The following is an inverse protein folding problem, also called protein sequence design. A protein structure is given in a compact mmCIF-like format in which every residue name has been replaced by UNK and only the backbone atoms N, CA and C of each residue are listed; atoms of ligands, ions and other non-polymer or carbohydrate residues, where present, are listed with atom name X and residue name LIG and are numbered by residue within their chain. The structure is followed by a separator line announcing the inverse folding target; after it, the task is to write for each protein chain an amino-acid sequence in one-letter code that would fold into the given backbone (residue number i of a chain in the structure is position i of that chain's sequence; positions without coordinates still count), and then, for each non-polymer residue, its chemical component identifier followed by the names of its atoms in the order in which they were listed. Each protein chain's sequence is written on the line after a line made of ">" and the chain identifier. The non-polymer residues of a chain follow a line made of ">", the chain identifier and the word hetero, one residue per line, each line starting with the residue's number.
data_IF_529240504257
#
_entry.id   IF_529240504257
#
_cell.length_a   1.000
_cell.length_b   1.000
_cell.length_c   1.000
_cell.angle_alpha   90.00
_cell.angle_beta   90.00
_cell.angle_gamma   90.00
#
_symmetry.space_group_name_H-M   'P 1'
#
loop_
_entity.id
_entity.type
_entity.pdbx_description
1 polymer ?
#
# COMPACT_ATOMS: atom_id res chain seq x y z
N UNK A 1 -20.52 42.95 104.55
CA UNK A 1 -20.16 43.04 102.98
C UNK A 1 -19.32 42.01 102.59
N UNK A 2 -19.08 41.34 101.73
CA UNK A 2 -18.69 40.34 101.28
C UNK A 2 -17.82 40.48 100.26
N UNK A 3 -16.59 39.68 100.38
CA UNK A 3 -15.18 39.43 99.78
C UNK A 3 -15.51 38.66 98.69
N UNK A 4 -15.56 38.90 97.52
CA UNK A 4 -14.94 37.59 96.26
C UNK A 4 -13.64 37.93 95.89
N UNK A 5 -13.57 36.83 95.57
CA UNK A 5 -11.58 36.20 95.46
C UNK A 5 -11.99 35.56 94.21
N UNK A 6 -10.89 36.69 92.95
CA UNK A 6 -10.89 35.68 91.88
C UNK A 6 -9.80 35.10 91.76
N UNK A 7 -10.73 33.20 91.16
CA UNK A 7 -9.87 32.58 91.09
C UNK A 7 -8.96 32.54 89.58
N UNK A 8 -7.75 32.78 89.33
CA UNK A 8 -7.10 32.07 87.86
C UNK A 8 -7.28 30.84 87.90
N UNK A 9 -7.65 30.33 86.50
CA UNK A 9 -7.61 29.24 86.21
C UNK A 9 -5.90 29.12 84.84
N UNK A 10 -5.15 28.58 85.05
CA UNK A 10 -4.10 28.20 84.37
C UNK A 10 -4.45 26.87 83.63
N UNK A 11 -4.74 26.87 82.56
CA UNK A 11 -4.53 25.92 81.48
C UNK A 11 -3.43 25.10 81.70
N UNK A 12 -3.35 23.84 81.97
CA UNK A 12 -2.12 22.99 81.90
C UNK A 12 -1.88 22.29 80.36
N UNK A 13 -1.38 22.58 79.28
CA UNK A 13 -1.35 22.00 77.46
C UNK A 13 -0.68 20.89 77.91
N UNK A 14 -0.95 19.62 77.58
CA UNK A 14 -0.56 18.31 77.92
C UNK A 14 0.20 17.93 76.41
N UNK A 15 1.95 18.64 76.54
CA UNK A 15 2.45 18.15 75.06
C UNK A 15 2.69 16.49 75.02
N UNK A 16 1.52 16.30 73.75
CA UNK A 16 1.64 14.69 73.55
C UNK A 16 3.18 14.92 72.18
N UNK A 17 4.20 13.90 73.17
CA UNK A 17 4.69 13.30 72.23
C UNK A 17 4.33 12.21 71.33
N UNK A 18 5.01 12.66 69.94
CA UNK A 18 4.85 11.73 68.52
C UNK A 18 5.97 11.24 68.71
N UNK A 19 5.69 9.72 68.42
CA UNK A 19 6.63 8.94 67.92
C UNK A 19 7.36 9.11 66.79
N UNK A 20 9.00 8.92 66.75
CA UNK A 20 9.51 9.07 65.37
C UNK A 20 9.25 8.25 63.95
N UNK A 21 8.94 8.39 62.83
CA UNK A 21 8.80 7.54 62.05
C UNK A 21 9.82 6.57 61.43
N UNK A 22 9.16 5.56 61.81
CA UNK A 22 9.97 3.85 61.21
C UNK A 22 10.55 3.64 59.80
N UNK A 23 11.17 3.93 59.04
CA UNK A 23 11.41 3.71 57.81
C UNK A 23 12.13 2.70 57.83
N UNK A 24 11.84 1.71 57.54
CA UNK A 24 11.70 0.12 57.51
C UNK A 24 10.96 -0.32 56.31
N UNK A 25 10.65 0.40 54.71
CA UNK A 25 10.05 -0.33 53.62
C UNK A 25 10.30 0.71 51.90
N UNK A 26 11.20 0.29 52.06
CA UNK A 26 11.80 1.25 50.65
C UNK A 26 12.66 0.41 49.88
N UNK A 27 12.98 -0.96 49.79
CA UNK A 27 13.54 -1.60 48.56
C UNK A 27 12.69 -1.63 47.24
N UNK A 28 11.12 -2.38 47.51
CA UNK A 28 10.14 -2.68 46.79
C UNK A 28 9.59 -1.79 45.70
N UNK A 29 9.83 -0.83 45.61
CA UNK A 29 9.30 0.36 45.01
C UNK A 29 9.98 0.72 43.73
N UNK A 30 11.28 0.85 43.86
CA UNK A 30 12.33 1.48 42.72
C UNK A 30 12.48 -0.39 41.55
N UNK A 31 12.11 -1.73 42.02
CA UNK A 31 12.10 -2.59 41.61
C UNK A 31 10.78 -2.43 40.15
N UNK A 32 9.61 -1.87 40.58
CA UNK A 32 8.34 -2.04 40.30
C UNK A 32 8.63 -0.88 38.96
N UNK A 33 9.16 0.35 39.48
CA UNK A 33 9.35 1.36 38.47
C UNK A 33 10.65 0.73 37.25
N UNK A 34 11.45 0.01 37.57
CA UNK A 34 12.30 -0.04 36.60
C UNK A 34 11.53 -0.76 35.63
N UNK A 35 10.41 -2.04 36.17
CA UNK A 35 10.21 -2.77 35.03
C UNK A 35 8.84 -1.94 34.59
N UNK A 36 8.20 -1.15 34.84
CA UNK A 36 7.61 -0.05 34.00
C UNK A 36 7.68 0.54 32.80
N UNK A 37 9.29 0.91 33.13
CA UNK A 37 10.26 1.84 31.71
C UNK A 37 10.37 1.03 30.84
N UNK A 38 10.70 -0.77 31.30
CA UNK A 38 11.15 -1.92 30.20
C UNK A 38 9.64 -2.12 29.51
N UNK A 39 8.33 -2.07 29.63
CA UNK A 39 7.92 -2.39 29.04
C UNK A 39 7.23 -1.74 28.08
N UNK A 40 7.35 0.07 28.29
CA UNK A 40 6.57 1.19 27.74
C UNK A 40 7.44 1.07 26.07
N UNK A 41 8.77 0.55 26.25
CA UNK A 41 9.79 0.45 25.21
C UNK A 41 9.64 -0.46 23.67
N UNK A 42 8.41 -1.15 24.22
CA UNK A 42 8.13 -2.68 23.71
C UNK A 42 6.69 -2.30 22.66
N UNK A 43 5.74 -1.38 22.88
CA UNK A 43 5.20 -1.51 21.70
C UNK A 43 5.59 -1.46 20.49
N UNK A 44 4.35 -2.23 20.02
CA UNK A 44 4.23 -2.49 18.41
C UNK A 44 3.89 -1.28 17.80
N UNK A 45 5.19 -0.49 17.05
CA UNK A 45 4.11 1.01 17.10
C UNK A 45 4.53 0.68 15.27
N UNK A 46 4.35 0.01 14.69
CA UNK A 46 3.77 -0.26 13.44
C UNK A 46 2.22 -1.05 12.67
N UNK A 47 1.95 -1.36 13.97
CA UNK A 47 0.57 -1.73 14.14
C UNK A 47 -0.53 -0.54 14.07
N UNK A 48 -0.09 0.34 15.11
CA UNK A 48 -0.67 1.56 15.21
C UNK A 48 -0.83 2.22 13.45
N UNK A 49 -0.51 2.71 12.61
CA UNK A 49 -0.49 3.45 11.77
C UNK A 49 -1.52 2.49 10.67
N UNK A 50 -0.94 0.97 10.86
CA UNK A 50 -1.86 0.24 9.63
C UNK A 50 -3.33 -0.04 10.11
N UNK A 51 -3.38 0.14 11.44
CA UNK A 51 -4.81 -0.49 11.64
C UNK A 51 -5.55 1.04 11.82
N UNK A 52 -4.92 2.45 11.58
CA UNK A 52 -6.03 3.72 11.07
C UNK A 52 -5.80 3.24 9.96
N UNK A 53 -5.55 2.50 9.66
CA UNK A 53 -5.67 2.39 7.42
C UNK A 53 -6.45 1.48 7.32
N UNK A 54 -7.24 0.72 8.62
CA UNK A 54 -8.61 -0.51 8.13
C UNK A 54 -9.82 0.46 8.75
N UNK A 55 -10.48 0.63 7.28
CA UNK A 55 -11.61 0.29 7.11
C UNK A 55 -12.38 -0.66 8.01
N UNK A 56 -13.13 -0.20 9.11
CA UNK A 56 -13.58 -1.24 9.96
C UNK A 56 -14.85 -2.06 9.14
N UNK A 57 -15.37 -1.45 8.50
CA UNK A 57 -16.71 -2.08 7.97
C UNK A 57 -16.09 -3.09 6.87
N UNK A 58 -15.26 -3.12 6.16
CA UNK A 58 -14.49 -4.08 5.59
C UNK A 58 -13.99 -4.85 6.04
N UNK A 59 -13.03 -4.62 7.57
CA UNK A 59 -12.28 -5.01 7.65
C UNK A 59 -10.83 -5.16 6.57
N UNK A 60 -11.23 -4.21 5.92
CA UNK A 60 -9.71 -4.08 4.83
C UNK A 60 -9.20 -2.88 4.86
N UNK A 61 -8.78 -2.19 4.40
CA UNK A 61 -7.95 -0.84 4.62
C UNK A 61 -8.79 0.52 3.80
N UNK A 62 -8.45 1.62 4.61
CA UNK A 62 -9.23 2.30 3.85
C UNK A 62 -8.85 3.09 2.89
N UNK A 63 -9.65 3.21 1.52
CA UNK A 63 -8.66 3.72 0.45
C UNK A 63 -7.92 4.69 0.30
N UNK A 64 -6.33 5.02 -0.26
CA UNK A 64 -5.80 6.39 0.04
C UNK A 64 -6.02 7.14 -0.96
N UNK A 65 -6.83 8.04 -0.94
CA UNK A 65 -7.57 8.44 -1.72
C UNK A 65 -7.60 10.01 -0.93
N UNK A 66 -7.11 11.00 -1.53
CA UNK A 66 -7.18 12.13 -1.38
C UNK A 66 -7.78 12.83 -0.69
N UNK A 67 -9.43 12.45 -0.74
CA UNK A 67 -10.73 12.97 -0.27
C UNK A 67 -10.86 12.47 1.00
N UNK A 68 -10.21 11.61 1.34
CA UNK A 68 -10.54 10.81 3.04
C UNK A 68 -9.76 11.55 4.03
N UNK A 69 -10.10 10.77 5.06
CA UNK A 69 -9.71 11.77 6.19
C UNK A 69 -9.17 10.79 7.22
N UNK A 70 -7.62 10.59 6.78
CA UNK A 70 -6.56 10.05 7.70
C UNK A 70 -6.21 10.26 8.89
N UNK A 71 -6.59 9.75 9.77
CA UNK A 71 -5.39 10.41 11.58
C UNK A 71 -6.13 11.95 11.87
N UNK A 72 -7.35 12.55 11.05
CA UNK A 72 -7.76 13.53 11.28
C UNK A 72 -7.10 14.49 10.39
N UNK A 73 -6.72 14.59 9.18
CA UNK A 73 -6.15 15.07 8.60
C UNK A 73 -6.85 14.47 6.94
N UNK A 74 -6.23 15.10 5.71
CA UNK A 74 -6.44 14.90 4.41
C UNK A 74 -4.90 14.04 3.78
N UNK A 75 -5.30 12.77 3.11
CA UNK A 75 -3.74 12.78 2.45
C UNK A 75 -3.43 13.47 1.68
N UNK A 76 -1.58 13.97 1.94
CA UNK A 76 -1.21 14.94 1.24
C UNK A 76 -1.06 13.76 -0.38
N UNK A 77 -1.28 14.75 -1.32
CA UNK A 77 -0.83 14.58 -2.74
C UNK A 77 1.02 14.08 -2.74
N UNK A 78 1.42 13.59 -4.06
CA UNK A 78 2.86 13.49 -3.95
C UNK A 78 3.32 15.16 -3.99
N UNK A 79 2.54 16.00 -4.70
CA UNK A 79 3.67 17.27 -4.71
C UNK A 79 3.24 18.36 -3.63
N UNK A 80 2.54 17.71 -2.50
CA UNK A 80 2.20 18.53 -1.38
C UNK A 80 3.32 17.68 -0.75
N UNK A 81 3.53 16.77 -0.56
CA UNK A 81 4.43 16.00 0.11
C UNK A 81 5.90 16.89 0.83
N UNK A 82 5.74 16.31 2.35
CA UNK A 82 7.00 17.32 2.70
C UNK A 82 8.46 16.73 2.92
N UNK A 83 8.24 15.63 1.76
CA UNK A 83 9.33 14.85 1.30
C UNK A 83 9.15 14.45 -0.02
N UNK A 84 9.15 15.08 -0.78
CA UNK A 84 9.11 14.24 -2.40
C UNK A 84 9.75 13.50 -2.80
N UNK A 85 10.66 13.41 -2.18
CA UNK A 85 11.90 12.19 -3.19
C UNK A 85 11.53 10.53 -2.21
N UNK A 86 10.41 10.56 -1.47
CA UNK A 86 9.75 9.65 -1.04
C UNK A 86 9.42 8.85 -2.00
N UNK A 87 9.59 7.76 -2.50
CA UNK A 87 9.25 6.74 -3.44
C UNK A 87 9.02 5.39 -3.49
N UNK A 88 8.39 4.73 -4.20
CA UNK A 88 8.27 3.15 -4.32
C UNK A 88 8.97 3.10 -5.31
N UNK A 89 10.63 1.90 -5.33
CA UNK A 89 10.76 1.56 -5.74
C UNK A 89 10.62 -0.35 -6.52
N UNK A 90 10.64 -0.54 -7.31
CA UNK A 90 10.90 -2.24 -7.73
C UNK A 90 12.16 -2.83 -7.82
N UNK A 91 12.11 -4.01 -6.91
CA UNK A 91 14.08 -4.57 -7.37
C UNK A 91 13.15 -5.81 -8.12
N UNK A 92 13.80 -6.65 -9.06
CA UNK A 92 13.51 -7.73 -9.61
C UNK A 92 13.75 -9.12 -8.15
N UNK A 93 12.80 -9.72 -8.37
CA UNK A 93 12.93 -10.81 -7.51
C UNK A 93 14.09 -12.09 -7.56
N UNK A 94 14.64 -12.34 -8.99
CA UNK A 94 15.67 -13.27 -8.97
C UNK A 94 16.99 -12.71 -9.18
N UNK A 95 16.90 -11.22 -9.49
CA UNK A 95 18.50 -10.69 -9.33
C UNK A 95 18.62 -9.77 -8.72
N UNK A 96 17.84 -9.10 -7.30
CA UNK A 96 18.23 -8.70 -6.48
C UNK A 96 18.12 -6.99 -7.08
N UNK A 97 18.21 -6.81 -8.52
CA UNK A 97 18.60 -5.52 -8.44
C UNK A 97 17.55 -4.52 -8.90
N UNK A 98 17.63 -3.61 -9.25
CA UNK A 98 16.82 -2.26 -9.04
C UNK A 98 16.29 -2.41 -10.41
N UNK A 99 15.53 -2.34 -10.72
CA UNK A 99 14.18 -2.45 -12.14
C UNK A 99 13.94 -0.80 -12.30
N UNK A 100 15.18 -0.69 -13.13
CA UNK A 100 15.34 1.03 -13.52
C UNK A 100 13.66 1.36 -14.52
N UNK A 101 13.55 2.50 -13.85
CA UNK A 101 12.33 3.24 -14.96
C UNK A 101 13.31 3.28 -16.71
N UNK A 102 12.55 2.46 -17.29
CA UNK A 102 12.88 2.85 -18.62
C UNK A 102 12.31 4.41 -19.29
N UNK A 103 11.35 4.92 -18.69
CA UNK A 103 10.65 5.91 -19.22
C UNK A 103 11.08 7.11 -18.30
N UNK A 104 10.87 8.53 -18.92
CA UNK A 104 10.89 9.98 -18.20
C UNK A 104 9.88 9.97 -17.05
N UNK A 105 8.95 8.63 -17.08
CA UNK A 105 7.54 9.27 -16.36
C UNK A 105 7.45 8.31 -15.59
N UNK A 106 8.06 7.83 -15.23
CA UNK A 106 7.79 6.79 -14.00
C UNK A 106 7.45 5.21 -14.15
N UNK A 107 7.63 5.22 -15.60
CA UNK A 107 6.82 3.62 -16.10
C UNK A 107 7.92 2.50 -15.97
N UNK A 108 7.20 1.54 -15.30
CA UNK A 108 8.38 -0.29 -15.84
C UNK A 108 7.75 -0.88 -16.71
N UNK A 109 8.57 -0.93 -18.06
CA UNK A 109 8.11 -1.48 -19.25
C UNK A 109 8.27 -2.80 -18.96
N UNK A 110 7.01 -3.50 -18.96
CA UNK A 110 7.25 -5.27 -18.96
C UNK A 110 7.83 -6.18 -20.43
N UNK A 111 8.16 -7.29 -20.31
CA UNK A 111 8.89 -7.71 -20.94
C UNK A 111 7.90 -9.17 -20.90
N UNK A 112 6.89 -9.25 -21.79
CA UNK A 112 5.73 -10.70 -22.37
C UNK A 112 6.98 -12.03 -22.06
N UNK A 113 7.69 -12.06 -22.34
CA UNK A 113 8.68 -13.29 -22.71
C UNK A 113 8.88 -13.16 -20.95
N UNK A 114 8.94 -12.35 -20.42
CA UNK A 114 9.97 -12.19 -18.96
C UNK A 114 9.24 -12.74 -17.94
N UNK A 115 7.78 -13.47 -18.23
CA UNK A 115 7.05 -13.83 -17.09
C UNK A 115 7.45 -15.31 -16.26
N UNK A 116 7.40 -15.30 -14.77
CA UNK A 116 6.68 -14.40 -13.77
C UNK A 116 7.47 -13.52 -13.70
N UNK A 117 6.09 -12.49 -13.89
CA UNK A 117 7.19 -10.87 -13.67
C UNK A 117 7.19 -10.72 -12.03
N UNK A 118 7.88 -10.86 -10.91
CA UNK A 118 7.72 -11.12 -9.21
C UNK A 118 8.99 -9.94 -8.83
N UNK A 119 8.47 -9.07 -8.35
CA UNK A 119 9.52 -7.96 -7.71
C UNK A 119 9.26 -7.87 -5.94
N UNK A 120 10.05 -7.50 -5.45
CA UNK A 120 10.22 -6.94 -4.52
C UNK A 120 9.94 -5.70 -4.08
N UNK A 121 9.11 -4.48 -3.62
CA UNK A 121 8.59 -3.69 -3.79
C UNK A 121 9.27 -2.87 -2.33
N UNK A 122 9.83 -1.30 -2.15
CA UNK A 122 10.17 -0.99 -1.80
C UNK A 122 10.48 0.47 -1.56
N UNK A 123 9.86 0.72 0.16
CA UNK A 123 10.00 2.54 0.09
C UNK A 123 11.23 2.70 0.26
N UNK A 124 11.55 3.67 -1.16
CA UNK A 124 13.05 4.38 -0.93
C UNK A 124 12.93 6.07 -0.06
N UNK A 125 13.42 5.85 0.93
CA UNK A 125 14.28 6.97 1.62
C UNK A 125 15.40 7.91 1.17
N UNK A 126 15.33 9.06 0.50
CA UNK A 126 16.21 10.11 0.52
C UNK A 126 17.20 9.72 1.63
N UNK A 127 18.95 9.46 1.37
CA UNK A 127 19.56 9.66 2.04
C UNK A 127 19.70 10.33 3.46
N UNK A 128 19.39 12.07 2.50
CA UNK A 128 18.95 13.30 3.43
C UNK A 128 17.57 13.45 4.47
N UNK A 129 17.15 12.58 4.10
CA UNK A 129 15.50 12.69 4.86
C UNK A 129 15.73 11.57 5.90
N UNK A 130 16.73 10.32 5.87
CA UNK A 130 16.45 8.93 6.67
C UNK A 130 16.31 9.21 8.35
N UNK A 131 16.89 10.40 8.45
CA UNK A 131 17.53 10.53 9.95
C UNK A 131 16.20 10.76 10.47
N UNK A 132 15.70 11.61 9.84
CA UNK A 132 13.62 12.42 10.14
C UNK A 132 12.72 11.34 10.65
N UNK A 133 12.85 10.63 9.18
CA UNK A 133 12.06 9.31 8.65
C UNK A 133 12.68 8.25 9.07
N UNK A 134 13.26 7.74 10.04
CA UNK A 134 13.49 6.80 10.58
C UNK A 134 12.38 5.45 11.19
N UNK A 135 11.72 6.34 11.60
CA UNK A 135 9.98 5.75 11.86
C UNK A 135 9.18 5.48 11.16
N UNK A 136 9.07 6.17 9.68
CA UNK A 136 8.07 6.14 8.84
C UNK A 136 7.55 4.71 8.27
N UNK A 137 6.24 4.48 8.62
CA UNK A 137 5.57 3.55 8.20
C UNK A 137 4.39 3.60 6.79
N UNK A 138 4.72 2.96 6.49
CA UNK A 138 3.89 3.12 5.11
C UNK A 138 3.35 1.73 4.47
N UNK A 139 2.17 2.14 4.15
CA UNK A 139 1.29 1.11 3.12
C UNK A 139 0.92 0.87 1.75
N UNK A 140 1.50 -0.07 1.00
CA UNK A 140 1.40 -0.01 -0.27
C UNK A 140 0.34 -0.26 -1.29
N UNK A 141 -0.12 0.14 -1.75
CA UNK A 141 -1.54 -0.30 -2.43
C UNK A 141 -1.48 -0.78 -4.29
N UNK A 142 -1.83 -1.74 -4.44
CA UNK A 142 -1.92 -2.00 -5.96
C UNK A 142 -3.51 -1.75 -6.84
N UNK A 143 -3.86 -1.63 -7.87
CA UNK A 143 -5.01 -1.34 -8.74
C UNK A 143 -5.96 -0.26 -8.41
N UNK A 144 -6.69 -0.05 -9.28
CA UNK A 144 -8.06 1.18 -9.31
C UNK A 144 -8.70 0.63 -8.53
N UNK A 145 -9.35 1.85 -7.54
CA UNK A 145 -10.58 1.37 -6.32
C UNK A 145 -12.16 0.93 -7.24
N UNK A 146 -11.68 1.52 -8.71
CA UNK A 146 -12.86 1.42 -9.15
C UNK A 146 -13.48 0.02 -10.08
N UNK A 147 -11.81 -0.78 -10.52
CA UNK A 147 -11.98 -2.11 -10.77
C UNK A 147 -11.71 -3.26 -9.99
N UNK A 148 -11.92 -4.11 -10.23
CA UNK A 148 -12.26 -5.55 -9.26
C UNK A 148 -10.98 -6.41 -9.41
N UNK A 149 -9.79 -5.65 -10.28
CA UNK A 149 -8.91 -6.33 -11.27
C UNK A 149 -8.01 -5.10 -10.81
N UNK A 150 -6.98 -5.36 -10.01
CA UNK A 150 -5.90 -4.77 -9.76
C UNK A 150 -4.26 -5.22 -10.43
N UNK A 151 -4.66 -5.94 -11.24
CA UNK A 151 -3.82 -6.52 -12.19
C UNK A 151 -2.27 -7.17 -11.75
N UNK A 152 -1.87 -6.84 -9.92
CA UNK A 152 -1.21 -7.41 -9.33
C UNK A 152 -1.21 -7.92 -8.14
N UNK A 153 -0.85 -8.43 -7.49
CA UNK A 153 -0.83 -8.69 -5.44
C UNK A 153 0.19 -8.96 -5.34
N UNK A 154 0.77 -8.23 -3.84
CA UNK A 154 1.14 -8.58 -2.73
C UNK A 154 0.88 -10.05 -2.12
N UNK A 155 2.21 -10.50 -1.68
CA UNK A 155 2.64 -12.17 -0.92
C UNK A 155 2.89 -11.92 0.37
N UNK A 156 2.91 -12.73 1.23
CA UNK A 156 3.51 -12.78 2.50
C UNK A 156 2.83 -12.53 3.22
N UNK A 157 3.59 -12.57 4.78
CA UNK A 157 2.57 -12.32 6.15
C UNK A 157 2.24 -10.73 6.39
N UNK A 158 3.04 -9.99 5.47
CA UNK A 158 2.81 -8.07 5.66
C UNK A 158 1.72 -7.64 4.28
N UNK A 159 1.21 -8.67 3.73
CA UNK A 159 -0.34 -8.42 2.57
C UNK A 159 -1.34 -8.69 3.62
N UNK A 160 -2.35 -7.64 2.72
CA UNK A 160 -3.90 -7.83 3.35
C UNK A 160 -4.47 -7.60 2.17
N UNK A 161 -6.06 -7.67 2.48
CA UNK A 161 -7.00 -7.23 1.46
C UNK A 161 -6.86 -7.75 0.08
N UNK A 162 -7.18 -9.27 0.53
CA UNK A 162 -6.91 -10.29 -0.79
C UNK A 162 -5.57 -10.09 -1.66
N UNK A 163 -4.63 -9.40 -1.24
CA UNK A 163 -3.39 -9.23 -1.95
C UNK A 163 -3.32 -7.84 -2.23
N UNK A 164 -3.82 -7.14 -2.83
CA UNK A 164 -4.39 -5.82 -3.01
C UNK A 164 -3.39 -4.45 -1.82
N UNK A 165 -2.87 -4.75 -1.30
CA UNK A 165 -2.18 -4.22 -0.05
C UNK A 165 -0.89 -4.89 1.04
N UNK A 166 -0.14 -4.24 1.17
CA UNK A 166 1.03 -4.86 1.92
C UNK A 166 1.80 -3.50 2.59
N UNK A 167 1.90 -3.55 3.74
CA UNK A 167 2.47 -2.44 4.80
C UNK A 167 4.52 -2.85 5.37
N UNK A 168 4.64 -2.05 5.65
CA UNK A 168 6.43 -2.42 5.94
C UNK A 168 6.32 -0.82 6.53
N UNK A 169 8.32 -0.82 6.92
CA UNK A 169 8.66 0.29 7.83
C UNK A 169 10.06 0.73 6.59
N UNK A 170 9.76 1.83 6.81
CA UNK A 170 10.91 2.87 6.20
C UNK A 170 12.36 2.34 6.02
N UNK A 171 12.36 1.31 7.34
CA UNK A 171 13.92 1.26 7.74
C UNK A 171 13.72 -0.37 7.03
N UNK A 172 12.83 -1.43 6.61
CA UNK A 172 12.82 -2.25 6.38
C UNK A 172 13.59 -2.69 4.80
N UNK A 173 14.59 -3.24 4.73
CA UNK A 173 15.45 -3.34 4.15
C UNK A 173 14.49 -4.45 3.03
N UNK A 174 13.96 -5.86 3.85
CA UNK A 174 13.35 -6.91 3.13
C UNK A 174 12.52 -6.07 2.42
N UNK A 175 12.47 -6.32 0.64
CA UNK A 175 11.21 -5.92 -0.15
C UNK A 175 9.97 -6.66 0.10
N UNK A 176 8.87 -6.00 0.05
CA UNK A 176 7.45 -6.58 0.07
C UNK A 176 7.11 -7.28 -1.48
N UNK A 177 6.75 -8.66 -0.93
CA UNK A 177 7.03 -9.61 -2.46
C UNK A 177 5.80 -8.89 -3.29
N UNK A 178 5.91 -8.95 -4.59
CA UNK A 178 4.60 -8.44 -5.29
C UNK A 178 4.91 -9.19 -6.94
N UNK A 179 3.70 -9.63 -7.11
CA UNK A 179 3.73 -10.09 -8.64
C UNK A 179 2.59 -9.96 -9.29
N UNK A 180 3.15 -9.62 -10.76
CA UNK A 180 1.87 -9.14 -11.79
C UNK A 180 1.41 -10.21 -12.27
N UNK A 181 0.07 -10.52 -12.33
CA UNK A 181 -0.47 -11.55 -12.78
C UNK A 181 -0.07 -11.33 -14.33
N UNK A 182 -0.17 -13.17 -15.10
CA UNK A 182 -0.08 -13.08 -16.37
C UNK A 182 -1.16 -12.67 -16.83
N UNK A 183 -2.46 -13.22 -16.52
CA UNK A 183 -3.90 -12.38 -16.89
C UNK A 183 -4.01 -10.76 -16.93
N UNK A 184 -3.09 -9.75 -16.36
CA UNK A 184 -3.49 -8.61 -15.87
C UNK A 184 -3.82 -7.62 -17.10
N UNK A 185 -3.06 -7.99 -18.36
CA UNK A 185 -3.18 -7.57 -19.32
C UNK A 185 -4.05 -8.20 -20.54
N UNK A 186 -4.64 -9.28 -20.34
CA UNK A 186 -5.44 -9.70 -20.66
C UNK A 186 -6.69 -9.35 -20.95
N UNK A 187 -7.86 -9.16 -22.18
CA UNK A 187 -8.98 -8.76 -22.08
C UNK A 187 -10.02 -8.99 -20.86
N UNK A 188 -10.43 -8.55 -20.72
CA UNK A 188 -11.61 -8.73 -19.12
C UNK A 188 -12.98 -8.10 -19.90
N UNK A 189 -14.22 -8.67 -19.75
CA UNK A 189 -15.54 -8.32 -20.05
C UNK A 189 -16.33 -7.81 -18.73
N UNK A 190 -16.26 -6.81 -18.86
CA UNK A 190 -16.91 -6.11 -17.59
C UNK A 190 -18.48 -6.98 -17.47
N UNK A 191 -18.47 -6.00 -16.18
CA UNK A 191 -20.83 -6.66 -15.92
C UNK A 191 -21.41 -5.53 -17.04
N UNK A 192 -21.36 -4.81 -17.38
CA UNK A 192 -21.58 -4.39 -18.50
C UNK A 192 -21.46 -4.40 -20.16
N UNK A 193 -20.57 -5.73 -20.36
CA UNK A 193 -20.36 -6.69 -21.75
C UNK A 193 -19.16 -6.08 -22.31
N UNK A 194 -18.81 -5.03 -21.67
CA UNK A 194 -17.70 -4.01 -22.37
C UNK A 194 -16.24 -4.51 -22.40
N UNK A 195 -15.72 -4.91 -23.32
CA UNK A 195 -13.97 -5.07 -23.00
C UNK A 195 -13.21 -4.13 -22.63
N UNK A 196 -12.63 -4.64 -21.02
CA UNK A 196 -11.32 -3.77 -20.67
C UNK A 196 -10.32 -4.32 -20.61
N UNK A 197 -9.51 -3.68 -21.28
CA UNK A 197 -8.11 -4.50 -21.28
C UNK A 197 -7.28 -3.31 -20.29
N UNK A 198 -6.70 -3.86 -19.16
CA UNK A 198 -6.05 -3.16 -18.32
C UNK A 198 -4.64 -2.81 -18.91
N UNK A 199 -4.12 -2.05 -19.12
CA UNK A 199 -2.93 -1.58 -19.62
C UNK A 199 -1.53 -1.27 -18.69
N UNK A 200 -1.74 -1.14 -17.54
CA UNK A 200 -1.19 -0.67 -16.64
C UNK A 200 -1.39 -1.33 -15.45
N UNK A 201 -0.17 -1.53 -14.75
CA UNK A 201 -0.74 -2.20 -12.84
C UNK A 201 -0.25 -0.75 -12.22
N UNK A 202 -0.96 -0.35 -11.85
CA UNK A 202 -0.07 0.97 -10.71
C UNK A 202 0.14 0.14 -8.93
N UNK A 203 1.29 0.64 -8.69
CA UNK A 203 1.55 0.79 -7.10
C UNK A 203 1.57 2.60 -6.62
N UNK A 204 1.32 2.21 -5.96
CA UNK A 204 1.70 3.86 -5.06
C UNK A 204 1.62 3.54 -3.39
N UNK A 205 2.24 4.42 -2.88
CA UNK A 205 2.22 4.24 -1.42
C UNK A 205 1.49 5.03 -0.55
N UNK A 206 0.77 5.21 1.00
CA UNK A 206 0.79 5.85 2.05
C UNK A 206 1.84 6.01 2.68
N UNK A 207 2.18 6.81 3.38
CA UNK A 207 3.51 7.04 4.11
C UNK A 207 3.14 8.25 5.37
N UNK A 208 3.65 7.77 6.94
CA UNK A 208 3.31 8.76 7.61
C UNK A 208 4.49 8.48 8.56
N UNK A 209 5.18 9.50 9.37
CA UNK A 209 5.41 9.70 10.61
C UNK A 209 4.70 9.71 11.88
N UNK A 210 4.76 9.28 12.65
CA UNK A 210 4.31 10.07 13.97
C UNK A 210 2.67 9.96 14.08
N UNK A 211 2.04 11.08 14.44
CA UNK A 211 0.48 11.29 14.08
C UNK A 211 0.70 12.65 13.05
N UNK A 212 1.62 12.76 12.02
CA UNK A 212 1.02 13.36 10.48
C UNK A 212 0.26 12.94 10.16
N UNK A 213 -0.33 13.91 9.14
CA UNK A 213 -0.66 13.56 8.04
C UNK A 213 -0.56 12.61 7.04
N UNK A 214 -1.34 11.95 6.33
CA UNK A 214 -0.45 10.43 5.38
C UNK A 214 0.07 11.20 4.17
N UNK A 215 0.70 10.67 3.73
CA UNK A 215 1.89 11.24 2.63
C UNK A 215 1.53 10.12 1.14
N UNK A 216 1.31 11.03 0.31
CA UNK A 216 1.38 10.13 -0.64
C UNK A 216 2.25 9.83 -1.86
N UNK A 217 3.03 8.91 -2.23
CA UNK A 217 4.36 8.84 -3.25
C UNK A 217 3.61 8.97 -4.36
N UNK A 218 4.90 9.16 -5.23
CA UNK A 218 4.14 9.34 -6.70
C UNK A 218 3.61 7.80 -7.49
N UNK A 219 2.78 7.51 -7.95
CA UNK A 219 2.33 6.02 -8.71
C UNK A 219 3.70 5.64 -9.19
N UNK A 220 4.13 4.08 -8.88
CA UNK A 220 4.77 3.36 -10.03
C UNK A 220 4.23 2.44 -11.12
N UNK A 221 4.23 2.34 -11.88
CA UNK A 221 3.27 1.69 -13.51
C UNK A 221 4.25 1.20 -14.20
N UNK A 222 3.31 -0.09 -14.04
CA UNK A 222 4.06 -1.49 -14.88
C UNK A 222 2.94 -1.09 -16.34
N UNK A 223 3.65 -1.46 -17.47
CA UNK A 223 3.03 -1.25 -18.83
C UNK A 223 4.26 -2.38 -19.76
N UNK A 224 2.91 -3.32 -20.37
CA UNK A 224 3.34 -4.47 -21.31
C UNK A 224 3.84 -3.39 -22.23
N UNK A 225 5.60 -3.62 -22.77
CA UNK A 225 5.82 -3.24 -24.14
C UNK A 225 4.80 -3.95 -25.09
N UNK A 226 4.97 -2.89 -26.61
CA UNK A 226 4.23 -3.30 -27.53
C UNK A 226 3.07 -3.69 -27.35
N UNK A 227 2.21 -3.16 -26.20
CA UNK A 227 0.93 -2.72 -26.30
C UNK A 227 0.53 -1.35 -27.05
N UNK A 228 0.68 -0.74 -27.79
CA UNK A 228 1.04 0.62 -28.98
C UNK A 228 -0.61 0.37 -28.97
N UNK A 229 -1.15 1.90 -28.51
CA UNK A 229 -2.28 1.61 -29.27
C UNK A 229 -2.31 1.88 -30.80
N UNK A 230 -2.64 1.23 -31.22
CA UNK A 230 -3.22 0.85 -32.31
C UNK A 230 -4.76 1.19 -32.73
N UNK A 231 -5.00 2.54 -31.81
CA UNK A 231 -6.44 3.44 -32.11
C UNK A 231 -6.36 3.33 -33.88
N UNK A 232 -6.88 2.61 -34.23
CA UNK A 232 -7.90 2.40 -35.54
C UNK A 232 -8.69 3.76 -35.26
N UNK A 233 -8.08 4.92 -35.97
CA UNK A 233 -8.80 6.24 -35.89
C UNK A 233 -9.67 5.68 -37.38
N UNK A 234 -11.12 5.66 -36.09
CA UNK A 234 -11.76 5.50 -37.52
C UNK A 234 -12.69 6.27 -38.47
N UNK A 235 -11.47 6.30 -39.65
CA UNK A 235 -11.74 7.37 -40.75
C UNK A 235 -13.29 7.67 -41.25
N UNK A 236 -14.37 7.86 -40.82
CA UNK A 236 -15.18 8.24 -41.32
C UNK A 236 -15.37 8.85 -43.02
N UNK A 237 -15.43 8.41 -43.60
CA UNK A 237 -15.61 8.07 -45.28
C UNK A 237 -17.24 8.54 -45.30
N UNK A 238 -17.63 9.33 -44.56
CA UNK A 238 -18.61 10.11 -45.22
C UNK A 238 -18.47 10.56 -47.02
N UNK A 239 -18.98 9.64 -47.81
CA UNK A 239 -19.43 10.48 -49.53
C UNK A 239 -20.39 9.08 -49.97
N UNK A 240 -21.26 9.16 -50.23
CA UNK A 240 -22.64 9.44 -50.98
C UNK A 240 -22.22 9.21 -51.97
N UNK A 241 -22.86 8.25 -52.64
CA UNK A 241 -22.95 8.06 -54.14
C UNK A 241 -23.87 6.97 -54.16
N UNK A 242 -25.43 7.24 -54.69
CA UNK A 242 -26.25 6.57 -55.36
C UNK A 242 -26.01 4.72 -55.71
N UNK A 243 -27.51 4.48 -55.70
CA UNK A 243 -27.65 2.80 -56.45
C UNK A 243 -27.76 3.13 -57.72
N UNK A 244 -26.91 1.77 -58.39
CA UNK A 244 -27.05 1.53 -59.61
C UNK A 244 -26.83 -0.26 -59.37
N UNK A 245 -28.28 -0.94 -59.81
CA UNK A 245 -28.23 -2.38 -60.03
C UNK A 245 -27.13 -3.00 -61.09
N UNK A 246 -26.93 -3.76 -60.87
CA UNK A 246 -26.34 -4.86 -61.91
C UNK A 246 -26.26 -6.09 -61.42
N UNK A 247 -27.44 -7.27 -61.93
CA UNK A 247 -27.66 -8.66 -61.59
C UNK A 247 -26.74 -8.95 -62.85
N UNK A 248 -26.19 -10.89 -62.71
CA UNK A 248 -26.00 -11.65 -63.42
C UNK A 248 -24.68 -11.34 -63.38
N UNK A 249 -23.64 -13.33 -62.94
CA UNK A 249 -23.60 -14.26 -62.95
C UNK A 249 -22.46 -14.96 -63.39
N UNK A 250 -22.07 -15.90 -62.34
CA UNK A 250 -21.06 -16.96 -62.99
C UNK A 250 -21.14 -18.44 -62.06
N UNK A 251 -21.57 -19.15 -62.24
CA UNK A 251 -21.13 -20.23 -61.85
C UNK A 251 -19.73 -21.33 -61.62
N UNK A 252 -18.71 -21.30 -61.11
CA UNK A 252 -18.29 -22.73 -60.55
C UNK A 252 -18.26 -23.53 -59.70
N UNK A 253 -18.84 -24.77 -59.71
CA UNK A 253 -17.91 -26.00 -58.88
C UNK A 253 -16.60 -26.23 -58.74
N UNK A 254 -16.24 -26.61 -57.50
CA UNK A 254 -15.05 -27.18 -57.44
C UNK A 254 -14.89 -28.13 -56.28
N UNK A 255 -15.15 -29.31 -56.44
CA UNK A 255 -15.14 -30.40 -55.07
C UNK A 255 -14.04 -30.63 -54.86
N UNK A 256 -13.67 -31.62 -53.60
CA UNK A 256 -12.54 -32.97 -52.66
C UNK A 256 -11.15 -32.61 -53.01
N UNK A 257 -10.17 -33.37 -51.90
CA UNK A 257 -9.60 -34.05 -51.28
C UNK A 257 -8.92 -33.68 -49.99
N UNK A 258 -9.05 -34.17 -49.60
CA UNK A 258 -8.49 -35.58 -49.09
C UNK A 258 -6.90 -35.62 -48.81
N UNK A 259 -6.09 -35.92 -47.43
CA UNK A 259 -5.06 -36.67 -47.19
C UNK A 259 -4.62 -35.99 -46.10
N UNK A 260 -4.79 -36.63 -44.64
CA UNK A 260 -3.41 -37.33 -44.32
C UNK A 260 -2.30 -36.63 -43.80
N UNK A 261 -1.93 -37.01 -42.41
CA UNK A 261 -0.90 -37.59 -41.84
C UNK A 261 -0.40 -37.37 -40.20
N UNK A 262 -0.43 -38.04 -39.99
CA UNK A 262 0.04 -38.45 -38.42
C UNK A 262 1.63 -38.39 -38.04
N UNK A 263 2.56 -38.23 -37.56
CA UNK A 263 3.59 -38.97 -37.38
C UNK A 263 3.59 -39.09 -35.85
N UNK A 264 3.77 -40.35 -35.65
CA UNK A 264 4.04 -41.15 -34.61
C UNK A 264 5.62 -40.68 -33.77
N UNK A 265 6.28 -40.64 -32.63
CA UNK A 265 7.62 -40.73 -32.80
C UNK A 265 7.81 -40.40 -30.91
N UNK A 266 7.58 -41.23 -30.13
CA UNK A 266 9.14 -42.76 -30.24
C UNK A 266 10.02 -41.89 -29.12
N UNK A 267 10.11 -42.79 -28.11
CA UNK A 267 10.78 -43.01 -26.80
C UNK A 267 12.16 -42.50 -26.91
N UNK A 268 13.03 -42.26 -26.64
CA UNK A 268 14.23 -42.80 -25.53
C UNK A 268 14.75 -41.92 -24.33
#
# INVERSE_FOLDING_TARGET
>A
MMCQRRRERRSRRRRRHLPPPSFALLPSLAVVLLSAAAASTLLPRADAFAAWLVNKASGCWTDLVVDDVIMNAHPLPPSESAHPGVVVKAYDRGSGEEVRRRSLDGVIELVPEAKPWEYDLRMHIPPESRGMLADAQFVLSCGDETTSTSGGKFSGPKSGCGGSRAHGRGNDKAGLPFEIMPDAFDEKFGEDGRSVRVREVEVWAGWATDHAAVQLTEKLTFRLAGGGDTVEDGGGGGAGGEAEENAAADEKTGAAAEGAEVPEGEEA
#
